data_IF_849872659959
#
_entry.id   IF_849872659959
#
_cell.length_a   1.000
_cell.length_b   1.000
_cell.length_c   1.000
_cell.angle_alpha   90.00
_cell.angle_beta   90.00
_cell.angle_gamma   90.00
#
_symmetry.space_group_name_H-M   'P 1'
#
loop_
_entity.id
_entity.type
_entity.pdbx_description
1 polymer ?
#
# COMPACT_ATOMS: atom_id res chain seq x y z
N UNK A 1 10.17 14.95 13.54
CA UNK A 1 9.33 14.80 13.08
C UNK A 1 9.09 15.00 11.56
N UNK A 2 9.27 16.25 10.90
CA UNK A 2 9.27 16.54 9.42
C UNK A 2 9.79 15.53 8.22
N UNK A 3 10.93 15.25 8.99
CA UNK A 3 11.73 14.23 8.29
C UNK A 3 11.40 12.81 8.32
N UNK A 4 10.98 12.39 9.49
CA UNK A 4 9.65 10.78 8.81
C UNK A 4 8.68 10.88 8.42
N UNK A 5 8.00 12.12 7.70
CA UNK A 5 7.10 12.25 7.09
C UNK A 5 7.26 12.30 5.49
N UNK A 6 8.15 12.73 5.57
CA UNK A 6 8.88 13.13 3.96
C UNK A 6 9.33 11.66 3.71
N UNK A 7 9.62 10.66 4.52
CA UNK A 7 10.56 9.39 4.30
C UNK A 7 9.59 8.44 4.15
N UNK A 8 8.04 8.45 4.50
CA UNK A 8 6.82 7.82 5.00
C UNK A 8 6.40 8.27 3.27
N UNK A 9 6.35 9.45 3.15
CA UNK A 9 5.51 9.56 1.81
C UNK A 9 6.39 8.97 0.72
N UNK A 10 7.65 9.13 0.91
CA UNK A 10 8.16 8.82 -0.18
C UNK A 10 8.44 7.13 -0.55
N UNK A 11 8.61 6.32 0.66
CA UNK A 11 7.78 4.83 0.23
C UNK A 11 6.64 4.56 -0.05
N UNK A 12 5.52 5.44 0.70
CA UNK A 12 4.41 5.23 0.17
C UNK A 12 3.75 5.78 -1.35
N UNK A 13 4.23 6.49 -2.15
CA UNK A 13 4.32 6.74 -2.75
C UNK A 13 5.03 5.98 -3.94
N UNK A 14 6.58 5.66 -3.32
CA UNK A 14 6.75 4.11 -4.14
C UNK A 14 6.14 2.80 -4.10
N UNK A 15 5.41 2.46 -2.85
CA UNK A 15 4.53 2.10 -2.96
C UNK A 15 3.05 1.56 -3.43
N UNK A 16 3.04 2.53 -3.87
CA UNK A 16 1.77 3.33 -4.23
C UNK A 16 2.16 3.04 -6.25
N UNK A 17 2.73 3.47 -6.35
CA UNK A 17 3.64 3.11 -8.25
C UNK A 17 3.62 2.01 -8.43
N UNK A 18 4.07 1.16 -7.63
CA UNK A 18 4.57 -0.22 -7.42
C UNK A 18 3.26 -1.33 -7.30
N UNK A 19 2.02 -0.57 -6.64
CA UNK A 19 0.98 -1.31 -6.39
C UNK A 19 0.24 -1.25 -8.11
N UNK A 20 0.06 -0.44 -8.83
CA UNK A 20 -0.33 -0.38 -10.35
C UNK A 20 0.56 -1.35 -10.95
N UNK A 21 2.01 -1.53 -10.97
CA UNK A 21 2.70 -2.27 -11.97
C UNK A 21 2.40 -3.94 -11.58
N UNK A 22 1.30 -4.25 -10.38
CA UNK A 22 0.99 -5.72 -10.43
C UNK A 22 0.77 -6.44 -11.65
N UNK A 23 0.86 -8.07 -12.18
CA UNK A 23 0.25 -8.28 -13.18
C UNK A 23 -0.83 -8.00 -13.64
N UNK A 24 -2.05 -8.68 -12.12
CA UNK A 24 -3.05 -8.54 -12.31
C UNK A 24 -4.02 -7.63 -12.36
N UNK A 25 -3.48 -6.51 -12.25
CA UNK A 25 -4.10 -4.76 -12.85
C UNK A 25 -3.73 -4.51 -13.91
N UNK A 26 -2.38 -4.96 -14.20
CA UNK A 26 -2.27 -4.82 -16.15
C UNK A 26 -3.34 -5.23 -16.92
N UNK A 27 -3.77 -6.78 -16.89
CA UNK A 27 -4.25 -7.74 -17.62
C UNK A 27 -5.44 -6.90 -17.50
N UNK A 28 -6.16 -7.06 -15.97
CA UNK A 28 -7.37 -5.99 -15.98
C UNK A 28 -7.63 -4.95 -16.82
N UNK A 29 -6.97 -3.87 -16.69
CA UNK A 29 -7.29 -2.80 -16.82
C UNK A 29 -6.85 -2.67 -18.89
N UNK A 30 -6.17 -3.76 -19.75
CA UNK A 30 -6.65 -4.11 -20.45
C UNK A 30 -7.56 -4.69 -21.17
N UNK A 31 -8.30 -5.72 -20.39
CA UNK A 31 -9.89 -6.29 -20.83
C UNK A 31 -10.90 -4.99 -20.74
N UNK A 32 -10.57 -4.08 -20.16
CA UNK A 32 -11.48 -2.92 -20.19
C UNK A 32 -11.02 -1.85 -21.39
N UNK A 33 -12.09 -2.29 -22.36
CA UNK A 33 -12.61 -1.85 -23.68
C UNK A 33 -12.91 -0.09 -23.59
N UNK A 34 -12.77 0.58 -22.42
CA UNK A 34 -13.39 1.74 -22.77
C UNK A 34 -12.09 2.71 -21.58
N UNK A 35 -11.55 3.73 -21.57
CA UNK A 35 -11.06 3.69 -20.73
C UNK A 35 -11.82 4.54 -19.94
N UNK A 36 -12.81 4.84 -19.72
CA UNK A 36 -14.24 5.62 -18.27
C UNK A 36 -13.99 4.20 -17.30
N UNK A 37 -14.03 3.08 -17.47
CA UNK A 37 -13.72 1.72 -16.63
C UNK A 37 -12.55 1.73 -16.39
N UNK A 38 -11.48 1.82 -16.83
CA UNK A 38 -10.21 1.83 -16.37
C UNK A 38 -10.04 2.95 -15.37
N UNK A 39 -10.55 4.35 -15.56
CA UNK A 39 -10.68 5.21 -14.60
C UNK A 39 -11.62 4.34 -13.25
N UNK A 40 -12.56 4.37 -13.61
CA UNK A 40 -13.94 3.20 -12.51
C UNK A 40 -13.30 2.49 -11.23
N UNK A 41 -12.34 1.27 -12.16
CA UNK A 41 -11.55 0.55 -11.54
C UNK A 41 -10.24 0.72 -10.91
N UNK A 42 -9.83 2.22 -11.30
CA UNK A 42 -8.37 2.49 -10.50
C UNK A 42 -9.02 3.22 -9.60
N UNK A 43 -9.85 3.89 -9.61
CA UNK A 43 -10.68 4.53 -7.83
C UNK A 43 -11.46 3.43 -7.54
N UNK A 44 -12.09 2.73 -7.69
CA UNK A 44 -12.55 1.66 -7.07
C UNK A 44 -11.96 1.30 -6.36
N UNK A 45 -10.24 0.72 -7.00
CA UNK A 45 -9.50 -0.22 -6.35
C UNK A 45 -8.59 0.57 -5.50
N UNK A 46 -8.41 1.60 -5.70
CA UNK A 46 -7.25 2.49 -4.77
C UNK A 46 -8.34 3.31 -3.67
N UNK A 47 -8.94 4.45 -4.37
CA UNK A 47 -9.92 5.43 -3.57
C UNK A 47 -10.63 4.70 -2.65
N UNK A 48 -10.97 3.18 -3.19
CA UNK A 48 -12.30 2.40 -2.17
C UNK A 48 -11.62 1.71 -0.83
N UNK A 49 -10.25 1.82 -1.29
CA UNK A 49 -9.13 1.65 -0.15
C UNK A 49 -9.48 2.71 1.27
N UNK A 50 -9.59 3.31 0.74
CA UNK A 50 -9.94 5.40 2.01
C UNK A 50 -10.58 4.57 2.80
N UNK A 51 -12.54 4.18 2.67
CA UNK A 51 -13.15 3.76 2.24
C UNK A 51 -13.15 2.86 4.07
N UNK A 52 -12.08 2.23 4.55
CA UNK A 52 -11.98 1.36 5.51
C UNK A 52 -10.68 1.50 6.09
N UNK A 53 -9.51 2.74 5.51
CA UNK A 53 -8.34 2.25 5.91
C UNK A 53 -8.71 3.64 6.89
N UNK A 54 -9.03 4.83 6.13
CA UNK A 54 -9.27 6.24 6.86
C UNK A 54 -10.33 6.11 8.30
N UNK A 55 -11.25 5.44 8.13
CA UNK A 55 -12.23 5.14 9.79
C UNK A 55 -11.35 4.30 10.53
N UNK A 56 -10.75 3.68 10.34
CA UNK A 56 -9.87 2.73 10.91
C UNK A 56 -8.47 3.48 11.72
N UNK A 57 -8.05 4.34 10.60
CA UNK A 57 -6.92 5.15 11.23
C UNK A 57 -7.12 6.25 12.25
N UNK A 58 -8.48 6.52 12.03
CA UNK A 58 -9.09 7.58 12.98
C UNK A 58 -9.46 6.95 14.58
N UNK A 59 -9.97 6.28 14.11
CA UNK A 59 -10.12 5.21 15.48
C UNK A 59 -9.02 4.25 16.25
N UNK A 60 -8.38 4.36 15.64
CA UNK A 60 -7.11 3.82 16.34
C UNK A 60 -6.08 4.91 16.96
N UNK A 61 -6.11 5.93 15.92
CA UNK A 61 -5.36 7.10 16.56
C UNK A 61 -6.12 8.03 17.82
N UNK A 62 -7.66 7.72 18.08
CA UNK A 62 -8.33 8.45 18.66
C UNK A 62 -7.83 7.81 20.25
N UNK A 63 -7.15 6.40 20.72
CA UNK A 63 -6.43 6.30 21.62
C UNK A 63 -5.06 6.56 22.00
N UNK A 64 -5.43 7.84 22.11
CA UNK A 64 -3.67 8.83 22.29
C UNK A 64 -2.83 7.86 23.27
N UNK A 65 -3.37 7.52 24.54
CA UNK A 65 -2.84 7.11 25.45
C UNK A 65 -2.00 5.91 25.31
N UNK A 66 -2.45 4.73 24.00
CA UNK A 66 -1.85 4.17 23.44
C UNK A 66 -0.85 4.33 22.31
N UNK A 67 -0.40 5.72 21.84
CA UNK A 67 0.40 6.01 20.82
C UNK A 67 1.54 5.60 20.56
N UNK A 68 2.26 4.79 21.51
CA UNK A 68 3.82 4.30 21.44
C UNK A 68 3.39 2.67 21.21
N UNK A 69 2.23 2.32 22.11
CA UNK A 69 2.17 0.96 21.59
C UNK A 69 1.26 0.33 20.30
N UNK A 70 0.49 1.82 19.72
CA UNK A 70 0.24 1.31 18.80
C UNK A 70 1.60 2.03 17.21
N UNK A 71 2.39 2.59 17.65
CA UNK A 71 3.57 2.68 16.58
C UNK A 71 4.65 1.17 16.43
N UNK A 72 4.85 1.12 18.03
CA UNK A 72 5.41 -0.55 18.03
C UNK A 72 4.53 -1.40 16.98
N UNK A 73 3.42 -1.78 17.51
CA UNK A 73 2.49 -2.81 16.51
C UNK A 73 2.43 -2.62 15.09
N UNK A 74 2.57 -1.50 14.90
CA UNK A 74 2.32 -0.99 13.53
C UNK A 74 3.84 -1.68 12.68
N UNK A 75 5.14 -1.29 13.14
CA UNK A 75 6.05 -1.63 12.89
C UNK A 75 6.51 -2.94 12.90
N UNK A 76 5.81 -3.76 13.51
CA UNK A 76 5.49 -4.92 14.14
C UNK A 76 5.24 -5.90 12.57
N UNK A 77 3.75 -5.13 12.71
CA UNK A 77 2.83 -5.65 11.71
C UNK A 77 3.18 -5.44 10.11
N UNK A 78 3.70 -4.31 9.97
CA UNK A 78 4.51 -3.20 8.70
C UNK A 78 5.91 -4.59 8.25
N UNK A 79 6.81 -5.38 9.77
CA UNK A 79 7.81 -6.25 9.08
C UNK A 79 7.04 -7.51 8.96
N UNK A 80 6.20 -8.00 9.56
CA UNK A 80 5.16 -9.30 9.24
C UNK A 80 5.03 -9.33 7.32
N UNK A 81 4.53 -8.40 7.66
CA UNK A 81 4.12 -8.36 5.79
C UNK A 81 4.81 -8.05 4.51
N UNK A 82 5.97 -7.22 5.10
CA UNK A 82 6.91 -7.23 3.82
C UNK A 82 7.36 -8.38 4.16
N UNK A 83 7.96 -8.93 5.30
CA UNK A 83 8.44 -10.80 5.54
C UNK A 83 7.39 -11.76 3.96
N UNK A 84 6.13 -11.38 4.32
CA UNK A 84 5.04 -12.42 3.47
C UNK A 84 5.44 -11.67 1.74
N UNK A 85 5.62 -10.47 2.08
CA UNK A 85 5.49 -9.64 0.50
C UNK A 85 6.83 -9.93 0.16
N UNK A 86 8.09 -10.05 0.43
CA UNK A 86 9.40 -10.63 0.20
C UNK A 86 9.09 -12.12 -0.29
N UNK A 87 8.79 -12.83 0.76
CA UNK A 87 8.58 -14.08 0.20
C UNK A 87 7.24 -14.55 -0.96
N UNK A 88 6.21 -14.30 -1.58
CA UNK A 88 5.23 -13.62 -2.51
C UNK A 88 6.19 -13.27 -3.68
N UNK A 89 7.02 -12.20 -3.88
CA UNK A 89 7.91 -12.01 -4.52
C UNK A 89 9.12 -12.82 -5.22
N UNK A 90 9.92 -13.86 -4.00
CA UNK A 90 10.78 -14.73 -4.20
C UNK A 90 10.11 -15.54 -5.18
N UNK A 91 8.80 -16.52 -4.49
CA UNK A 91 8.57 -17.52 -5.32
C UNK A 91 7.57 -17.39 -6.34
N UNK A 92 7.21 -15.89 -6.85
CA UNK A 92 6.61 -15.48 -7.99
C UNK A 92 5.17 -15.32 -7.98
N UNK A 93 4.39 -15.39 -6.55
CA UNK A 93 3.23 -15.46 -6.53
C UNK A 93 3.05 -14.32 -5.58
N UNK A 94 1.67 -13.60 -6.42
CA UNK A 94 0.70 -12.05 -5.69
C UNK A 94 0.04 -13.33 -4.42
N UNK A 95 0.14 -12.31 -3.55
CA UNK A 95 -0.78 -12.35 -2.44
C UNK A 95 -1.50 -11.88 -1.84
N UNK A 96 -3.28 -11.92 -1.95
CA UNK A 96 -4.33 -10.88 -1.85
C UNK A 96 -5.04 -11.52 -1.40
N UNK A 97 -6.08 -11.04 -0.17
CA UNK A 97 -7.32 -11.62 0.21
C UNK A 97 -8.51 -10.68 -0.30
N UNK A 98 -9.17 -11.16 -1.06
CA UNK A 98 -10.62 -10.51 -2.39
C UNK A 98 -11.70 -11.15 -1.45
N UNK A 99 -12.47 -10.36 -1.02
CA UNK A 99 -13.97 -10.97 -1.33
C UNK A 99 -14.42 -11.21 -2.43
N UNK A 100 -15.17 -12.75 -2.71
CA UNK A 100 -15.62 -13.10 -4.34
C UNK A 100 -17.02 -12.61 -4.52
N UNK A 101 -17.52 -12.11 -5.61
CA UNK A 101 -18.75 -11.79 -6.24
C UNK A 101 -19.03 -10.13 -5.50
N UNK A 102 -18.23 -9.52 -5.67
CA UNK A 102 -18.00 -7.47 -5.04
C UNK A 102 -18.63 -7.20 -6.33
N UNK A 103 -17.97 -7.46 -7.67
CA UNK A 103 -18.04 -6.84 -8.51
C UNK A 103 -16.91 -5.63 -8.50
N UNK A 104 -17.33 -4.10 -8.93
CA UNK A 104 -16.15 -3.16 -8.82
C UNK A 104 -15.91 -3.06 -7.42
N UNK A 105 -16.82 -3.02 -6.15
CA UNK A 105 -16.23 -2.84 -5.09
C UNK A 105 -15.27 -4.09 -4.33
N UNK A 106 -15.17 -5.25 -5.00
CA UNK A 106 -14.23 -6.41 -4.57
C UNK A 106 -12.88 -5.45 -4.74
N UNK A 107 -12.68 -4.83 -5.71
CA UNK A 107 -11.30 -3.60 -5.65
C UNK A 107 -11.19 -2.86 -4.59
N UNK A 108 -12.24 -2.21 -3.59
CA UNK A 108 -11.97 -1.38 -2.74
C UNK A 108 -12.03 -2.07 -1.44
N UNK A 109 -12.33 -3.59 -1.34
CA UNK A 109 -11.98 -4.23 -0.18
C UNK A 109 -10.68 -5.39 -0.66
N UNK A 110 -10.38 -5.95 -1.71
CA UNK A 110 -8.96 -6.15 -1.66
C UNK A 110 -8.37 -6.13 -1.25
N UNK A 111 -7.79 -6.75 0.14
CA UNK A 111 -6.45 -6.08 0.71
C UNK A 111 -4.98 -6.82 0.60
N UNK A 112 -4.24 -6.01 -0.28
CA UNK A 112 -3.09 -6.07 -0.87
C UNK A 112 -1.49 -5.85 0.30
N UNK A 113 -0.86 -6.48 0.12
CA UNK A 113 0.51 -6.37 1.30
C UNK A 113 0.79 -4.92 0.85
N UNK A 114 0.86 -3.87 0.01
CA UNK A 114 1.16 -2.28 0.40
C UNK A 114 0.38 -1.84 0.57
N UNK A 115 -1.47 -2.24 0.64
CA UNK A 115 -1.97 -1.47 1.28
C UNK A 115 -2.11 -1.81 2.93
N UNK A 116 -1.58 -3.06 3.19
CA UNK A 116 -1.82 -3.34 4.92
C UNK A 116 -0.22 -2.18 5.33
N UNK A 117 0.69 -2.27 4.36
CA UNK A 117 2.20 -1.80 4.75
C UNK A 117 1.66 -0.45 4.33
N UNK A 118 0.72 0.27 3.88
CA UNK A 118 0.82 1.80 4.05
C UNK A 118 0.07 2.39 4.60
N UNK A 119 -0.95 1.48 5.40
CA UNK A 119 -1.71 1.58 6.35
C UNK A 119 -1.11 1.60 7.99
N UNK A 120 -0.31 0.82 7.64
CA UNK A 120 1.12 0.90 8.62
C UNK A 120 1.84 2.02 9.59
N UNK A 121 2.26 2.27 7.77
CA UNK A 121 2.92 3.49 8.07
C UNK A 121 2.49 4.78 8.76
N UNK A 122 1.30 4.70 7.93
CA UNK A 122 -0.07 5.77 8.20
C UNK A 122 -0.31 5.72 9.91
N UNK A 123 -0.76 4.45 10.46
CA UNK A 123 -0.76 4.61 11.81
C UNK A 123 0.74 4.57 12.60
N UNK A 124 1.41 3.96 12.63
CA UNK A 124 2.71 4.47 13.33
C UNK A 124 3.48 6.50 13.06
N UNK A 125 2.71 7.02 11.89
CA UNK A 125 2.61 8.51 12.11
C UNK A 125 2.18 8.68 13.27
N UNK A 126 1.44 8.38 14.30
CA UNK A 126 0.55 8.67 15.17
C UNK A 126 -0.52 9.84 15.45
N UNK A 127 -0.44 11.02 14.26
CA UNK A 127 -1.19 11.76 14.14
C UNK A 127 -2.11 11.11 12.55
N UNK A 128 -3.55 11.77 13.27
CA UNK A 128 -4.64 11.32 12.33
C UNK A 128 -4.12 12.41 10.93
N UNK A 129 -3.82 13.47 11.15
CA UNK A 129 -3.58 14.41 9.98
C UNK A 129 -2.39 13.97 8.75
N UNK A 130 -1.28 13.36 9.68
CA UNK A 130 -0.41 12.59 8.61
C UNK A 130 -0.68 11.38 8.02
N UNK A 131 -1.62 10.41 9.25
CA UNK A 131 -2.37 9.56 7.79
C UNK A 131 -2.83 9.92 7.36
N UNK A 132 -4.07 10.98 7.12
CA UNK A 132 -4.71 10.72 5.86
C UNK A 132 -3.88 11.44 4.97
N UNK A 133 -2.71 11.73 5.01
CA UNK A 133 -2.13 12.26 3.84
C UNK A 133 -0.58 11.42 3.47
N UNK A 134 -0.08 10.42 4.37
CA UNK A 134 0.15 9.24 3.73
C UNK A 134 -0.81 8.45 2.97
N UNK A 135 -1.94 8.02 3.63
CA UNK A 135 -3.12 7.19 2.66
C UNK A 135 -3.44 8.08 1.62
N UNK A 136 -3.95 9.20 1.66
CA UNK A 136 -4.28 9.76 0.34
C UNK A 136 -2.75 9.87 -0.64
N UNK A 137 -1.44 9.87 -0.39
CA UNK A 137 -0.19 9.88 -1.23
C UNK A 137 -0.35 8.47 -2.01
N UNK A 138 -0.57 7.19 -0.69
CA UNK A 138 -0.37 5.84 -1.53
C UNK A 138 -1.65 6.19 -2.68
N UNK A 139 -2.82 6.37 -2.44
CA UNK A 139 -3.74 6.27 -3.32
C UNK A 139 -3.56 7.17 -4.36
N UNK A 140 -3.29 8.40 -4.75
CA UNK A 140 -2.92 9.16 -5.48
C UNK A 140 -1.95 8.55 -6.72
N UNK A 141 -0.30 8.29 -5.91
CA UNK A 141 0.27 7.35 -6.68
C UNK A 141 -0.32 6.19 -7.25
N UNK A 142 -0.90 5.71 -6.54
CA UNK A 142 -0.92 3.93 -7.12
C UNK A 142 -2.63 4.10 -8.06
N UNK A 143 -3.34 5.39 -7.65
CA UNK A 143 -4.30 5.56 -9.16
C UNK A 143 -3.52 6.47 -10.00
N UNK A 144 -2.76 6.97 -10.43
CA UNK A 144 -1.70 7.58 -10.94
C UNK A 144 -1.09 6.32 -12.14
N UNK A 145 -0.18 5.06 -11.45
CA UNK A 145 0.33 4.21 -11.84
C UNK A 145 -0.53 3.32 -12.58
N UNK A 146 -1.76 3.09 -11.99
CA UNK A 146 -2.99 2.36 -12.62
C UNK A 146 -3.10 2.72 -14.13
N UNK A 147 -3.63 3.88 -14.05
CA UNK A 147 -3.77 4.72 -15.31
C UNK A 147 -2.90 5.40 -16.20
N UNK A 148 -1.45 5.17 -16.05
CA UNK A 148 -0.48 5.25 -17.25
C UNK A 148 -0.41 3.60 -17.48
N UNK A 149 -0.18 2.86 -16.69
CA UNK A 149 -0.26 1.61 -17.12
C UNK A 149 -0.99 1.19 -18.17
N UNK A 150 -2.28 1.25 -17.81
CA UNK A 150 -3.50 1.32 -18.89
C UNK A 150 -3.27 1.70 -20.57
N UNK A 151 -2.74 3.05 -20.11
CA UNK A 151 -1.60 3.80 -21.96
C UNK A 151 -0.74 3.67 -22.44
N UNK A 152 0.34 2.58 -21.44
CA UNK A 152 1.25 2.54 -22.26
C UNK A 152 1.50 1.03 -22.80
N UNK A 153 0.49 0.44 -21.69
CA UNK A 153 0.02 -0.79 -22.36
C UNK A 153 1.51 -2.20 -22.75
N UNK A 154 2.43 -1.69 -21.12
CA UNK A 154 3.56 -2.45 -20.77
C UNK A 154 3.25 -3.17 -19.45
N UNK A 155 3.34 -4.36 -19.78
CA UNK A 155 3.64 -5.92 -19.20
C UNK A 155 5.08 -6.08 -18.13
N UNK A 156 5.39 -5.48 -17.48
CA UNK A 156 7.02 -4.91 -17.08
C UNK A 156 7.17 -6.38 -16.51
N UNK A 157 6.62 -7.96 -16.52
CA UNK A 157 6.53 -8.86 -16.33
C UNK A 157 8.17 -9.40 -16.14
N UNK A 158 9.03 -8.99 -16.55
CA UNK A 158 10.84 -9.31 -16.42
C UNK A 158 11.23 -8.04 -15.31
N UNK A 159 10.66 -7.05 -15.18
CA UNK A 159 11.26 -5.78 -14.02
C UNK A 159 10.04 -5.77 -13.00
N UNK A 160 9.10 -6.14 -12.54
CA UNK A 160 8.16 -6.74 -11.79
C UNK A 160 8.62 -7.71 -10.65
N UNK A 161 9.20 -8.61 -10.55
CA UNK A 161 10.16 -9.75 -9.54
C UNK A 161 11.21 -8.49 -9.25
N UNK A 162 12.20 -7.79 -9.61
CA UNK A 162 12.99 -7.33 -9.18
C UNK A 162 12.72 -5.52 -8.37
N UNK A 163 11.87 -5.17 -8.93
CA UNK A 163 11.20 -4.13 -8.35
C UNK A 163 9.97 -4.26 -6.93
N UNK A 164 9.35 -5.24 -7.18
CA UNK A 164 8.90 -6.01 -5.87
C UNK A 164 9.78 -6.34 -4.64
N UNK A 165 10.62 -7.36 -5.07
CA UNK A 165 12.10 -7.26 -4.16
C UNK A 165 12.63 -6.55 -3.57
N UNK A 166 12.98 -4.91 -4.60
CA UNK A 166 13.27 -4.23 -4.12
C UNK A 166 12.42 -2.95 -2.71
N UNK A 167 11.30 -3.17 -3.11
CA UNK A 167 9.98 -2.46 -2.50
C UNK A 167 9.97 -3.27 -1.16
N UNK A 168 9.93 -4.57 -0.77
CA UNK A 168 9.65 -5.64 0.12
C UNK A 168 11.06 -4.99 0.92
N UNK A 169 11.96 -5.39 0.73
CA UNK A 169 13.37 -5.46 1.05
C UNK A 169 13.31 -3.40 1.81
N UNK A 170 13.48 -2.43 1.18
CA UNK A 170 13.36 -1.44 1.42
C UNK A 170 11.72 -1.07 2.52
N UNK A 171 10.85 -1.43 2.53
CA UNK A 171 10.22 -1.46 3.67
C UNK A 171 10.22 -2.30 4.59
N UNK A 172 10.74 -3.57 4.63
CA UNK A 172 11.05 -4.18 5.88
C UNK A 172 12.69 -4.03 6.39
N UNK A 173 13.50 -2.81 5.91
CA UNK A 173 14.40 -2.39 6.52
C UNK A 173 14.03 -1.21 7.01
N UNK A 174 13.40 -0.47 6.29
CA UNK A 174 12.46 1.05 6.92
C UNK A 174 11.76 0.72 8.40
N UNK A 175 10.83 -0.48 7.94
CA UNK A 175 10.13 -0.83 9.33
C UNK A 175 10.70 -1.56 11.14
N UNK A 176 12.13 -2.03 10.24
CA UNK A 176 13.06 -2.67 11.03
C UNK A 176 13.69 -1.51 11.84
N UNK A 177 13.95 -0.81 11.15
CA UNK A 177 14.83 0.72 11.86
C UNK A 177 13.93 1.69 12.79
N UNK A 178 12.29 1.71 12.17
CA UNK A 178 11.92 1.85 12.78
C UNK A 178 11.58 1.71 14.64
N UNK A 179 11.32 0.05 14.18
CA UNK A 179 10.99 -0.44 15.51
C UNK A 179 11.95 -0.45 16.70
N UNK A 180 13.49 -0.77 16.20
CA UNK A 180 14.23 -0.91 17.21
C UNK A 180 15.21 0.78 17.62
N UNK A 181 14.60 1.83 16.90
CA UNK A 181 14.59 3.13 17.39
C UNK A 181 13.61 3.44 18.11
N UNK A 182 12.58 2.57 17.86
CA UNK A 182 11.28 2.99 18.99
C UNK A 182 11.14 2.16 20.32
N UNK A 183 12.41 1.13 20.01
CA UNK A 183 12.73 0.49 21.23
C UNK A 183 13.91 0.76 22.21
N UNK A 184 14.13 1.81 21.67
CA UNK A 184 16.03 2.35 22.35
C UNK A 184 16.97 1.38 21.99
N UNK A 185 16.77 0.35 20.61
CA UNK A 185 18.23 -0.47 20.46
C UNK A 185 18.61 -0.05 18.95
#
# INVERSE_FOLDING_TARGET
MPFQLLESLAIVVILGLSHGLDPDHVVMTRMLKRFSKVISFALFHTAGFLVIALPLAIVILSFSWAKGAIAIGSYAVGMAVSVVFLWASLIGREIEVEPKGLGLLQGALVLTPSKVLSLTIALASGEIAYSALILLAFVASSFVSLLVLSLVNLVPSKVEKPFNLAISLISLGYTAYELLTSLGV
#
